data_IF_791709630841
#
_entry.id   IF_791709630841
#
_cell.length_a   1.000
_cell.length_b   1.000
_cell.length_c   1.000
_cell.angle_alpha   90.00
_cell.angle_beta   90.00
_cell.angle_gamma   90.00
#
_symmetry.space_group_name_H-M   'P 1'
#
loop_
_entity.id
_entity.type
_entity.pdbx_description
1 polymer ?
#
# COMPACT_ATOMS: atom_id res chain seq x y z
N UNK A 1 29.16 -11.06 4.09
CA UNK A 1 28.13 -11.88 4.15
C UNK A 1 26.88 -11.62 3.67
N UNK A 2 26.15 -12.31 2.74
CA UNK A 2 25.06 -12.43 1.98
C UNK A 2 24.34 -13.73 3.33
N UNK A 3 23.17 -12.55 3.78
CA UNK A 3 22.34 -12.94 4.98
C UNK A 3 21.34 -13.94 3.92
N UNK A 4 21.11 -15.06 3.86
CA UNK A 4 19.82 -15.58 2.91
C UNK A 4 18.88 -15.02 4.10
N UNK A 5 17.90 -14.12 3.47
CA UNK A 5 16.78 -13.82 4.09
C UNK A 5 16.02 -15.00 4.38
N UNK A 6 15.84 -15.50 5.55
CA UNK A 6 14.81 -16.13 6.16
C UNK A 6 13.63 -15.48 6.11
N UNK A 7 12.90 -15.62 5.46
CA UNK A 7 11.46 -14.88 5.00
C UNK A 7 10.95 -14.59 6.37
N UNK A 8 10.46 -13.74 6.78
CA UNK A 8 10.28 -12.77 8.05
C UNK A 8 8.53 -14.08 8.02
N UNK A 9 8.26 -13.73 9.37
CA UNK A 9 7.05 -14.63 9.92
C UNK A 9 5.47 -14.23 8.83
N UNK A 10 5.43 -13.05 8.39
CA UNK A 10 4.29 -12.59 7.83
C UNK A 10 4.15 -12.68 6.63
N UNK A 11 6.00 -12.69 5.69
CA UNK A 11 5.64 -13.14 4.34
C UNK A 11 4.53 -13.89 3.74
N UNK A 12 3.94 -15.37 3.90
CA UNK A 12 2.85 -15.69 3.51
C UNK A 12 1.62 -14.63 3.29
N UNK A 13 1.41 -13.90 4.73
CA UNK A 13 0.68 -12.91 4.76
C UNK A 13 0.79 -12.18 3.56
N UNK A 14 1.76 -11.05 3.35
CA UNK A 14 1.98 -10.23 2.98
C UNK A 14 1.84 -10.67 1.33
N UNK A 15 2.42 -12.08 0.92
CA UNK A 15 2.17 -12.45 -0.34
C UNK A 15 0.65 -12.61 -1.03
N UNK A 16 -0.24 -12.96 -0.12
CA UNK A 16 -1.53 -13.05 -0.31
C UNK A 16 -2.53 -11.99 -0.38
N UNK A 17 -2.11 -11.18 0.82
CA UNK A 17 -2.79 -9.83 0.73
C UNK A 17 -2.07 -8.72 -0.59
N UNK A 18 -1.48 -8.86 -1.35
CA UNK A 18 -0.48 -8.23 -2.36
C UNK A 18 -1.29 -9.19 -3.32
N UNK A 19 -1.60 -10.45 -3.81
CA UNK A 19 -1.69 -11.01 -4.33
C UNK A 19 -3.84 -11.12 -4.92
N UNK A 20 -4.44 -10.24 -3.91
CA UNK A 20 -5.38 -10.31 -3.56
C UNK A 20 -5.52 -8.72 -3.89
N UNK A 21 -4.84 -7.90 -3.55
CA UNK A 21 -4.92 -6.69 -4.07
C UNK A 21 -4.68 -6.31 -5.88
N UNK A 22 -3.68 -7.04 -6.36
CA UNK A 22 -3.02 -7.33 -7.44
C UNK A 22 -4.83 -7.25 -8.22
N UNK A 23 -5.45 -8.06 -7.68
CA UNK A 23 -6.53 -8.95 -8.48
C UNK A 23 -7.73 -7.95 -8.44
N UNK A 24 -7.58 -7.11 -7.30
CA UNK A 24 -8.57 -6.13 -7.05
C UNK A 24 -8.40 -5.07 -7.87
N UNK A 25 -7.41 -4.10 -8.13
CA UNK A 25 -6.70 -3.37 -9.07
C UNK A 25 -6.92 -4.16 -10.48
N UNK A 26 -6.59 -5.33 -10.81
CA UNK A 26 -6.31 -5.88 -12.51
C UNK A 26 -5.00 -5.75 -13.04
N UNK A 27 -4.18 -5.24 -12.22
CA UNK A 27 -2.76 -5.21 -12.63
C UNK A 27 -1.95 -5.64 -11.64
N UNK A 28 -0.57 -5.80 -11.68
CA UNK A 28 0.76 -6.55 -11.06
C UNK A 28 0.79 -5.48 -9.42
N UNK A 29 1.03 -6.24 -8.31
CA UNK A 29 1.80 -5.13 -7.44
C UNK A 29 2.63 -5.75 -6.67
N UNK A 30 3.83 -4.73 -6.31
CA UNK A 30 5.01 -5.22 -5.80
C UNK A 30 5.14 -5.06 -4.77
N UNK A 31 5.81 -6.01 -3.97
CA UNK A 31 6.50 -5.42 -2.83
C UNK A 31 8.05 -4.83 -2.65
N UNK A 32 7.72 -3.16 -2.48
CA UNK A 32 9.18 -2.59 -2.83
C UNK A 32 10.30 -2.51 -1.08
N UNK A 33 9.54 -2.60 -0.45
CA UNK A 33 9.98 -3.15 1.02
C UNK A 33 9.12 -3.31 2.10
N UNK A 34 9.36 -4.14 2.77
CA UNK A 34 8.78 -4.37 4.00
C UNK A 34 9.76 -4.34 5.34
N UNK A 35 8.74 -3.72 6.44
CA UNK A 35 9.21 -3.55 8.02
C UNK A 35 8.07 -4.62 8.40
N UNK A 36 8.28 -5.35 9.00
CA UNK A 36 8.29 -6.44 9.95
C UNK A 36 8.49 -6.47 11.31
N UNK A 37 7.15 -6.38 11.97
CA UNK A 37 6.87 -6.07 13.67
C UNK A 37 6.51 -8.00 14.35
N UNK A 38 6.43 -7.89 15.86
CA UNK A 38 5.98 -8.86 16.55
C UNK A 38 4.68 -8.77 16.57
N UNK A 39 3.70 -7.44 15.90
CA UNK A 39 2.43 -7.90 15.97
C UNK A 39 1.83 -7.38 14.97
N UNK A 40 2.48 -7.05 13.26
CA UNK A 40 2.16 -6.41 11.99
C UNK A 40 3.49 -6.45 11.31
N UNK A 41 3.02 -5.48 10.33
CA UNK A 41 4.02 -5.31 9.20
C UNK A 41 3.31 -3.79 8.85
N UNK A 42 3.96 -2.75 7.55
CA UNK A 42 4.20 -2.36 7.08
C UNK A 42 5.08 -2.41 5.78
N UNK A 43 4.56 -2.41 4.48
CA UNK A 43 5.08 -2.58 3.70
C UNK A 43 4.67 -1.35 2.29
N UNK A 44 6.17 -0.70 2.02
CA UNK A 44 5.90 -0.17 0.50
C UNK A 44 5.14 -1.35 -0.90
N UNK A 45 4.54 -0.81 -1.25
CA UNK A 45 3.68 -1.44 -2.54
C UNK A 45 3.24 -0.50 -3.72
N UNK A 46 3.51 -1.05 -5.23
CA UNK A 46 3.33 -0.07 -6.08
C UNK A 46 3.07 -1.20 -7.21
N UNK A 47 2.49 -0.33 -7.89
CA UNK A 47 1.54 -0.80 -9.12
C UNK A 47 2.51 -0.74 -10.88
N UNK A 48 1.86 -0.75 -11.76
CA UNK A 48 2.98 -1.13 -12.98
C UNK A 48 3.61 0.44 -13.20
N UNK A 49 4.82 0.00 -13.48
CA UNK A 49 6.08 1.39 -14.28
C UNK A 49 4.82 2.36 -14.47
N UNK A 50 5.37 3.93 -14.35
CA UNK A 50 4.70 4.68 -15.21
C UNK A 50 5.04 4.50 -16.50
N UNK A 51 4.03 4.41 -18.27
CA UNK A 51 4.34 4.53 -19.53
C UNK A 51 3.23 5.56 -19.64
N UNK A 52 3.17 5.87 -20.83
CA UNK A 52 2.30 6.75 -22.10
C UNK A 52 2.84 8.03 -21.78
N UNK A 53 2.16 8.88 -22.55
CA UNK A 53 1.98 10.57 -21.82
C UNK A 53 1.69 11.09 -20.61
N UNK A 54 0.99 10.70 -20.14
CA UNK A 54 0.80 11.13 -18.84
C UNK A 54 1.40 10.53 -17.54
N UNK A 55 2.46 9.32 -17.78
CA UNK A 55 3.42 8.98 -16.50
C UNK A 55 2.48 8.38 -15.30
N UNK A 56 1.27 8.13 -15.41
CA UNK A 56 0.43 7.30 -14.49
C UNK A 56 0.99 6.29 -13.47
N UNK A 57 1.21 6.76 -12.47
CA UNK A 57 1.29 5.23 -11.52
C UNK A 57 1.03 5.59 -10.06
N UNK A 58 1.21 4.68 -9.05
CA UNK A 58 1.01 4.71 -8.01
C UNK A 58 1.75 3.72 -7.03
N UNK A 59 1.99 4.22 -5.58
CA UNK A 59 2.60 3.20 -4.43
C UNK A 59 1.64 3.63 -3.40
N UNK A 60 1.98 2.51 -2.62
CA UNK A 60 0.72 2.62 -1.81
C UNK A 60 1.80 2.08 -0.14
N UNK A 61 1.24 2.59 1.02
CA UNK A 61 1.54 2.19 2.78
C UNK A 61 0.59 0.56 2.27
N UNK A 62 1.17 -0.61 2.48
CA UNK A 62 0.38 -1.76 3.06
C UNK A 62 0.29 -2.20 4.10
N UNK A 63 -0.59 -1.87 5.37
CA UNK A 63 -0.48 -2.31 6.89
C UNK A 63 -0.78 -3.22 7.27
N UNK A 64 -0.65 -4.10 8.40
CA UNK A 64 -1.50 -4.65 9.18
C UNK A 64 -1.50 -4.41 10.88
N UNK A 65 -2.35 -3.77 11.50
CA UNK A 65 -2.31 -3.25 12.94
C UNK A 65 -3.35 -4.20 13.87
N UNK A 66 -2.70 -4.74 15.31
CA UNK A 66 -4.08 -5.06 15.94
C UNK A 66 -5.04 -3.94 16.72
N UNK A 67 -6.17 -4.04 16.01
CA UNK A 67 -7.29 -2.78 16.77
C UNK A 67 -8.62 -4.26 17.60
N UNK A 68 -8.45 -3.63 18.75
CA UNK A 68 -9.45 -4.39 19.51
C UNK A 68 -9.51 -5.85 19.49
N UNK A 69 -8.18 -6.29 19.36
CA UNK A 69 -7.55 -7.63 19.25
C UNK A 69 -7.82 -8.31 18.22
N UNK A 70 -8.16 -7.95 17.02
CA UNK A 70 -8.37 -7.95 15.70
C UNK A 70 -7.37 -7.56 14.57
N UNK A 71 -7.09 -8.34 13.79
CA UNK A 71 -5.86 -7.79 12.57
C UNK A 71 -7.21 -6.45 12.04
N UNK A 72 -6.63 -5.63 11.73
CA UNK A 72 -7.08 -4.44 10.75
C UNK A 72 -5.74 -4.49 9.63
N UNK A 73 -6.77 -4.57 8.06
CA UNK A 73 -5.00 -4.29 7.31
C UNK A 73 -5.98 -3.51 6.43
N UNK A 74 -5.09 -2.50 5.93
CA UNK A 74 -5.51 -1.55 5.23
C UNK A 74 -4.27 -1.27 4.10
N UNK A 75 -4.64 -0.44 3.24
CA UNK A 75 -3.55 -0.06 2.28
C UNK A 75 -4.09 1.68 2.00
N UNK A 76 -3.27 2.43 2.30
CA UNK A 76 -3.13 3.89 1.63
C UNK A 76 -2.42 3.98 0.26
N UNK A 77 -3.12 4.05 -0.61
CA UNK A 77 -2.84 4.41 -2.19
C UNK A 77 -2.43 6.05 -2.34
N UNK A 78 -1.48 6.54 -3.40
CA UNK A 78 -0.58 7.62 -3.66
C UNK A 78 -0.68 7.68 -5.03
N UNK A 79 -1.63 7.87 -5.61
CA UNK A 79 -1.24 8.28 -7.13
C UNK A 79 -0.36 9.28 -7.82
N UNK A 80 0.29 9.24 -8.78
CA UNK A 80 1.27 10.37 -9.01
C UNK A 80 1.08 10.13 -10.62
N UNK A 81 1.41 11.50 -11.10
CA UNK A 81 1.60 11.88 -12.44
C UNK A 81 2.73 12.66 -12.94
N UNK A 82 3.68 11.91 -13.92
CA UNK A 82 4.79 12.23 -13.84
C UNK A 82 5.68 12.65 -12.87
N UNK A 83 5.75 11.61 -11.72
CA UNK A 83 6.14 11.34 -10.50
C UNK A 83 5.91 12.07 -9.51
N UNK A 84 5.05 12.93 -9.32
CA UNK A 84 4.42 13.89 -8.66
C UNK A 84 3.18 13.50 -7.98
N UNK A 85 2.78 13.90 -6.51
CA UNK A 85 1.90 13.14 -5.93
C UNK A 85 0.68 13.65 -6.65
N UNK A 86 -0.37 13.61 -7.21
CA UNK A 86 -1.74 13.67 -7.36
C UNK A 86 -2.47 14.27 -6.32
N UNK A 87 -3.32 15.19 -5.74
CA UNK A 87 -4.09 15.52 -4.88
C UNK A 87 -5.45 15.87 -5.25
N UNK A 88 -6.40 15.66 -4.52
CA UNK A 88 -8.07 16.50 -4.34
C UNK A 88 -7.40 18.51 -4.30
N UNK A 89 -8.67 19.02 -5.29
CA UNK A 89 -8.06 20.13 -5.04
C UNK A 89 -8.11 20.92 -4.27
N UNK A 90 -9.27 20.72 -3.08
CA UNK A 90 -9.22 21.09 -1.58
C UNK A 90 -8.59 20.67 -0.54
N UNK A 91 -7.47 19.74 -0.47
CA UNK A 91 -6.42 19.25 0.57
C UNK A 91 -5.16 19.38 -0.20
N UNK A 92 -4.39 19.21 1.19
CA UNK A 92 -2.90 19.33 1.10
C UNK A 92 -2.18 18.26 0.88
N UNK A 93 -2.82 17.12 1.10
CA UNK A 93 -2.48 15.64 0.35
C UNK A 93 -3.63 14.89 0.82
N UNK A 94 -3.66 13.79 -0.31
CA UNK A 94 -4.65 13.33 -0.34
C UNK A 94 -4.05 11.33 -0.54
N UNK A 95 -4.94 10.59 -0.17
CA UNK A 95 -4.88 9.02 -0.41
C UNK A 95 -6.31 8.33 -0.76
N UNK A 96 -6.30 7.45 -1.48
CA UNK A 96 -7.02 6.22 -1.66
C UNK A 96 -7.07 5.02 -0.76
N UNK A 97 -7.85 5.05 0.12
CA UNK A 97 -7.70 4.09 1.33
C UNK A 97 -8.69 2.80 0.88
N UNK A 98 -7.92 1.64 0.78
CA UNK A 98 -8.75 0.25 0.97
C UNK A 98 -8.40 -0.59 1.96
N UNK A 99 -10.10 -1.48 2.23
CA UNK A 99 -9.75 -2.22 3.85
C UNK A 99 -9.39 -3.56 3.26
N UNK A 100 -8.76 -4.36 3.70
CA UNK A 100 -8.64 -5.77 3.75
C UNK A 100 -10.26 -6.50 4.84
N UNK A 101 -11.34 -6.68 3.78
CA UNK A 101 -12.65 -7.09 4.56
C UNK A 101 -12.24 -9.13 4.55
N UNK A 102 -12.23 -9.80 6.02
CA UNK A 102 -12.40 -10.96 5.81
C UNK A 102 -10.86 -11.75 6.14
N UNK A 103 -10.72 -12.94 6.36
CA UNK A 103 -9.33 -14.02 6.64
C UNK A 103 -8.14 -13.27 5.80
N UNK A 104 -7.13 -13.21 6.84
CA UNK A 104 -5.74 -12.81 5.75
C UNK A 104 -5.21 -13.30 4.62
N UNK A 105 -5.65 -14.46 4.18
CA UNK A 105 -5.55 -15.84 3.09
C UNK A 105 -6.71 -15.78 2.19
N UNK A 106 -7.85 -14.87 1.83
CA UNK A 106 -8.52 -15.05 1.32
C UNK A 106 -10.13 -14.34 1.42
N UNK A 107 -9.68 -12.84 2.26
CA UNK A 107 -10.56 -12.02 2.27
C UNK A 107 -10.88 -11.09 1.25
N UNK A 108 -11.65 -9.80 0.47
CA UNK A 108 -11.79 -9.34 -0.29
C UNK A 108 -11.42 -7.77 -0.43
N UNK A 109 -10.99 -7.00 -0.66
CA UNK A 109 -10.19 -5.37 -0.50
C UNK A 109 -11.69 -4.69 -1.06
N UNK A 110 -11.78 -4.07 -0.03
CA UNK A 110 -12.94 -2.47 -0.43
C UNK A 110 -12.58 -1.25 -0.23
N UNK A 111 -12.66 -0.85 -1.27
CA UNK A 111 -12.49 1.20 -1.10
C UNK A 111 -13.50 1.69 -0.32
N UNK A 112 -12.68 2.21 0.63
CA UNK A 112 -13.19 3.15 1.76
C UNK A 112 -13.65 5.06 0.70
N UNK A 113 -12.65 5.10 0.11
CA UNK A 113 -12.80 5.99 -0.94
C UNK A 113 -11.06 7.12 -0.64
N UNK A 114 -11.10 8.54 -1.06
CA UNK A 114 -10.30 9.27 -1.17
C UNK A 114 -10.31 10.05 0.76
N UNK A 115 -9.04 9.78 0.75
CA UNK A 115 -9.06 10.68 2.55
C UNK A 115 -7.88 11.78 2.20
N UNK A 116 -8.16 12.51 3.50
CA UNK A 116 -6.99 13.72 3.33
C UNK A 116 -5.95 13.10 4.15
N UNK A 117 -4.82 13.53 3.92
CA UNK A 117 -3.74 13.29 4.81
C UNK A 117 -3.47 14.60 5.50
N UNK A 118 -4.74 14.57 6.84
CA UNK A 118 -4.41 15.65 7.31
C UNK A 118 -3.22 15.90 8.42
N UNK A 119 -2.48 15.36 8.83
CA UNK A 119 -0.99 15.07 9.56
C UNK A 119 0.21 15.20 8.60
N UNK A 120 -0.36 14.99 7.46
CA UNK A 120 0.98 15.46 6.91
C UNK A 120 2.03 13.64 7.21
N UNK A 121 1.04 12.57 7.58
CA UNK A 121 2.07 11.70 7.68
C UNK A 121 2.71 10.70 6.18
N UNK A 122 1.88 11.27 5.17
CA UNK A 122 2.24 10.72 3.79
C UNK A 122 3.21 11.86 3.38
N UNK A 123 3.53 12.74 3.70
CA UNK A 123 4.65 14.05 3.11
C UNK A 123 5.51 13.42 2.55
N UNK A 124 6.31 12.42 3.16
CA UNK A 124 7.72 12.05 2.45
C UNK A 124 7.08 10.97 1.27
N UNK A 125 6.08 11.11 0.87
CA UNK A 125 5.69 10.38 -0.29
C UNK A 125 5.04 11.16 -1.39
N UNK A 126 5.57 12.23 -1.15
CA UNK A 126 5.12 13.59 -2.44
C UNK A 126 6.19 13.45 -3.75
N UNK A 127 6.52 12.22 -3.49
CA UNK A 127 7.90 11.71 -4.97
C UNK A 127 7.61 10.39 -5.38
N UNK A 128 7.42 10.04 -6.44
CA UNK A 128 7.03 8.22 -6.72
C UNK A 128 8.78 7.87 -6.68
N UNK A 129 8.83 6.64 -5.57
CA UNK A 129 10.09 6.09 -6.12
C UNK A 129 10.94 6.89 -4.34
N UNK A 130 10.85 8.02 -4.14
CA UNK A 130 11.24 9.25 -2.94
C UNK A 130 11.57 8.08 -1.62
#
# INVERSE_FOLDING_TARGET
MTGENAGGRWRPTIDALVAGLAEHFGEPVTVVNANEIDDGFSCLVRGAAPTGPLRVSWEGVLGLAEVDGRPDVSVSVFVYSHGRRVRLDDQPGSYLELVHEGPLDGGTWREVGWLQDDFGEFAAHDRYGG
#
